data_IF_885284088751
#
_entry.id   IF_885284088751
#
_cell.length_a   1.000
_cell.length_b   1.000
_cell.length_c   1.000
_cell.angle_alpha   90.00
_cell.angle_beta   90.00
_cell.angle_gamma   90.00
#
_symmetry.space_group_name_H-M   'P 1'
#
loop_
_entity.id
_entity.type
_entity.pdbx_description
1 polymer ?
#
# COMPACT_ATOMS: atom_id res chain seq x y z
N UNK A 1 -1.17 2.53 -17.40
CA UNK A 1 -0.72 1.66 -17.64
C UNK A 1 -1.67 0.09 -16.78
N UNK A 2 -2.37 -0.74 -17.69
CA UNK A 2 -3.55 -1.77 -17.67
C UNK A 2 -3.43 -2.11 -15.92
N UNK A 3 -2.30 -2.48 -15.51
CA UNK A 3 -1.91 -3.36 -14.26
C UNK A 3 -2.03 -2.29 -13.04
N UNK A 4 -1.98 -0.84 -13.47
CA UNK A 4 -1.42 0.33 -12.18
C UNK A 4 -2.80 0.13 -11.37
N UNK A 5 -2.24 0.60 -10.23
CA UNK A 5 -3.86 0.79 -8.71
C UNK A 5 -3.19 1.82 -8.87
N UNK A 6 -4.35 3.06 -8.71
CA UNK A 6 -3.97 4.36 -7.85
C UNK A 6 -4.86 4.73 -7.00
N UNK A 7 -4.88 4.95 -5.72
CA UNK A 7 -6.22 5.14 -4.38
C UNK A 7 -5.64 6.53 -4.01
N UNK A 8 -6.47 7.28 -3.90
CA UNK A 8 -6.50 8.29 -2.42
C UNK A 8 -7.22 8.29 -1.30
N UNK A 9 -7.19 8.74 -0.53
CA UNK A 9 -8.12 8.77 0.54
C UNK A 9 -8.02 9.46 2.06
N UNK A 10 -9.06 10.29 2.20
CA UNK A 10 -8.75 11.02 3.32
C UNK A 10 -8.88 10.87 4.65
N UNK A 11 -8.49 10.92 5.52
CA UNK A 11 -8.57 10.53 6.72
C UNK A 11 -8.71 11.63 7.76
N UNK A 12 -9.43 11.53 8.96
CA UNK A 12 -9.32 12.85 9.88
C UNK A 12 -8.77 12.48 11.15
N UNK A 13 -7.15 12.39 10.98
CA UNK A 13 -6.04 11.76 11.94
C UNK A 13 -4.67 12.79 10.91
N UNK A 14 -3.86 13.00 11.59
CA UNK A 14 -2.73 13.97 11.47
C UNK A 14 -1.85 13.04 10.50
N UNK A 15 -1.29 13.43 9.41
CA UNK A 15 -0.01 12.63 8.98
C UNK A 15 0.71 12.08 8.95
N UNK A 16 1.46 11.99 9.74
CA UNK A 16 2.23 11.35 11.07
C UNK A 16 1.83 9.95 11.93
N UNK A 17 0.22 10.19 12.12
CA UNK A 17 -0.37 8.79 12.50
C UNK A 17 -0.35 8.04 11.23
N UNK A 18 -1.00 8.27 10.43
CA UNK A 18 -1.48 7.91 8.57
C UNK A 18 0.10 7.41 8.79
N UNK A 19 0.63 8.04 8.18
CA UNK A 19 1.96 7.15 8.13
C UNK A 19 2.66 6.07 8.86
N UNK A 20 2.72 6.10 9.94
CA UNK A 20 2.61 5.34 11.21
C UNK A 20 1.90 3.74 10.69
N UNK A 21 0.75 4.37 10.76
CA UNK A 21 -0.02 3.40 10.37
C UNK A 21 -0.04 2.47 9.31
N UNK A 22 0.38 3.18 7.79
CA UNK A 22 1.01 2.88 7.11
C UNK A 22 2.01 1.52 7.18
N UNK A 23 3.10 2.03 8.06
CA UNK A 23 3.98 1.63 8.37
C UNK A 23 3.71 0.05 8.89
N UNK A 24 3.28 0.01 9.88
CA UNK A 24 2.60 -1.28 10.61
C UNK A 24 1.65 -2.41 9.43
N UNK A 25 1.06 -1.60 8.68
CA UNK A 25 0.00 -2.70 7.70
C UNK A 25 1.35 -3.27 6.73
N UNK A 26 2.18 -2.26 6.44
CA UNK A 26 3.08 -3.16 5.28
C UNK A 26 3.30 -4.71 6.57
N UNK A 27 4.01 -3.92 7.26
CA UNK A 27 5.04 -4.92 8.62
C UNK A 27 3.67 -6.72 8.21
N UNK A 28 2.34 -6.07 8.76
CA UNK A 28 1.50 -6.93 8.99
C UNK A 28 1.58 -8.34 7.68
N UNK A 29 1.61 -6.95 6.48
CA UNK A 29 1.24 -8.00 5.61
C UNK A 29 2.73 -8.73 4.53
N UNK A 30 3.48 -8.33 5.57
CA UNK A 30 4.81 -9.36 5.12
C UNK A 30 5.44 -8.17 3.78
N UNK A 31 5.03 -7.58 3.93
CA UNK A 31 5.19 -6.30 2.95
C UNK A 31 7.19 -5.89 3.10
N UNK A 32 7.89 -5.93 2.26
CA UNK A 32 9.48 -5.17 2.48
C UNK A 32 9.83 -3.60 2.38
N UNK A 33 10.41 -3.29 3.35
CA UNK A 33 10.53 -1.54 2.69
C UNK A 33 11.42 -1.38 1.60
N UNK A 34 11.24 -0.99 0.74
CA UNK A 34 12.80 -0.39 -0.03
C UNK A 34 13.07 0.63 -0.18
N UNK A 35 12.51 1.60 0.19
CA UNK A 35 12.30 3.12 0.47
C UNK A 35 11.77 3.49 1.28
N UNK A 36 12.24 4.98 2.09
CA UNK A 36 11.46 5.71 3.04
C UNK A 36 11.74 6.96 3.41
N UNK A 37 11.30 7.86 3.45
CA UNK A 37 11.40 8.96 3.47
C UNK A 37 10.26 9.61 4.86
N UNK A 38 10.63 9.63 6.02
CA UNK A 38 9.87 9.78 6.93
C UNK A 38 9.59 11.54 7.31
N UNK A 39 10.74 12.04 6.91
CA UNK A 39 10.19 13.31 6.69
C UNK A 39 9.02 13.85 5.70
N UNK A 40 9.01 13.12 4.79
CA UNK A 40 8.03 13.72 3.75
C UNK A 40 7.22 12.79 3.92
N UNK A 41 6.81 11.84 5.10
CA UNK A 41 5.69 10.49 5.17
C UNK A 41 5.36 9.98 4.04
N UNK A 42 6.37 9.23 3.19
CA UNK A 42 6.26 8.35 2.23
C UNK A 42 7.10 7.22 2.45
N UNK A 43 6.56 6.05 1.76
CA UNK A 43 7.04 4.85 1.81
C UNK A 43 7.07 4.21 0.66
N UNK A 44 7.88 3.35 0.31
CA UNK A 44 7.54 2.25 -0.73
C UNK A 44 8.03 0.86 -0.31
N UNK A 45 7.40 -0.39 -0.34
CA UNK A 45 7.14 -1.33 -0.24
C UNK A 45 7.25 -2.57 -1.97
N UNK A 46 7.51 -3.62 -1.38
CA UNK A 46 7.38 -5.06 -2.27
C UNK A 46 6.86 -5.60 -1.32
N UNK A 47 5.88 -6.31 -2.07
CA UNK A 47 5.09 -7.67 -1.19
C UNK A 47 5.55 -9.33 -2.17
N UNK A 48 5.36 -10.18 -1.25
CA UNK A 48 5.80 -11.02 -2.13
C UNK A 48 4.58 -11.85 -2.62
N UNK A 49 4.48 -13.16 -3.25
CA UNK A 49 4.02 -13.75 -3.88
C UNK A 49 2.84 -14.43 -2.99
N UNK A 50 3.12 -14.30 -1.56
CA UNK A 50 2.32 -15.37 -1.02
C UNK A 50 2.38 -14.33 0.19
N UNK A 51 1.01 -14.17 0.86
CA UNK A 51 0.73 -12.86 1.98
C UNK A 51 -0.35 -13.42 2.80
N UNK A 52 -0.31 -13.63 4.36
CA UNK A 52 -0.91 -14.08 5.55
C UNK A 52 -1.62 -15.45 5.04
N UNK A 53 -0.80 -16.12 3.77
CA UNK A 53 -0.70 -17.63 3.49
C UNK A 53 -1.28 -17.79 2.57
N UNK A 54 -1.75 -16.65 1.79
CA UNK A 54 -2.66 -17.16 0.62
C UNK A 54 -1.70 -16.42 -0.92
N UNK A 55 -1.44 -17.28 -1.29
CA UNK A 55 -0.61 -17.64 -2.39
C UNK A 55 -1.57 -16.58 -3.77
N UNK A 56 -0.84 -15.29 -4.05
CA UNK A 56 -1.56 -14.32 -5.12
C UNK A 56 -0.64 -14.54 -6.39
N UNK A 57 0.19 -15.19 -6.52
CA UNK A 57 0.73 -15.34 -7.80
C UNK A 57 1.85 -13.80 -8.42
N UNK A 58 2.20 -13.09 -8.11
CA UNK A 58 2.57 -11.99 -8.40
C UNK A 58 3.12 -10.87 -7.19
N UNK A 59 4.36 -10.59 -7.76
CA UNK A 59 4.81 -9.37 -6.74
C UNK A 59 4.15 -8.00 -6.70
N UNK A 60 4.16 -7.35 -5.46
CA UNK A 60 3.49 -6.20 -6.02
C UNK A 60 4.69 -5.04 -5.00
N UNK A 61 4.77 -4.07 -5.69
CA UNK A 61 5.52 -2.76 -5.53
C UNK A 61 3.84 -1.39 -5.22
N UNK A 62 4.22 -1.19 -3.78
CA UNK A 62 3.40 -0.50 -3.31
C UNK A 62 4.18 1.09 -2.91
N UNK A 63 3.67 2.05 -3.62
CA UNK A 63 4.25 3.34 -3.01
C UNK A 63 3.09 4.00 -2.11
N UNK A 64 3.30 4.42 -1.06
CA UNK A 64 2.11 5.36 0.09
C UNK A 64 2.99 6.79 0.30
N UNK A 65 1.94 7.83 -0.02
CA UNK A 65 2.85 9.22 0.32
C UNK A 65 1.43 9.78 1.72
N UNK A 66 1.88 10.56 2.37
CA UNK A 66 0.85 11.47 3.09
C UNK A 66 1.40 12.76 3.31
N UNK A 67 -0.47 13.17 2.92
CA UNK A 67 0.46 15.06 3.30
C UNK A 67 -1.13 15.27 3.83
N UNK A 68 -0.92 16.26 4.42
CA UNK A 68 -1.79 17.26 5.17
C UNK A 68 -3.06 17.50 4.21
N UNK A 69 -4.22 17.68 4.87
CA UNK A 69 -5.06 18.05 4.23
C UNK A 69 -6.16 18.80 5.47
N UNK A 70 -6.08 20.03 5.36
CA UNK A 70 -7.08 20.57 6.39
C UNK A 70 -6.54 20.25 7.76
N UNK A 71 -7.21 19.56 8.50
CA UNK A 71 -7.15 19.13 9.89
C UNK A 71 -7.01 17.73 9.74
N UNK A 72 -6.86 16.98 8.58
CA UNK A 72 -6.54 15.77 8.18
C UNK A 72 -5.84 15.22 7.50
N UNK A 73 -5.65 14.22 6.94
CA UNK A 73 -4.35 13.59 6.69
C UNK A 73 -4.82 12.78 4.60
N UNK A 74 -4.29 13.07 3.87
CA UNK A 74 -4.64 12.64 2.53
C UNK A 74 -3.58 11.52 1.92
N UNK A 75 -3.94 10.08 2.35
CA UNK A 75 -3.20 9.08 2.17
C UNK A 75 -3.16 8.74 0.34
N UNK A 76 -2.36 8.65 -0.36
CA UNK A 76 -1.99 8.67 -1.77
C UNK A 76 -1.42 7.21 -1.80
N UNK A 77 -1.98 6.26 -2.50
CA UNK A 77 -1.64 4.53 -2.97
C UNK A 77 -1.05 4.53 -4.19
N UNK A 78 -0.36 4.19 -4.61
CA UNK A 78 -0.03 4.00 -6.16
C UNK A 78 0.59 2.48 -5.94
N UNK A 79 0.08 1.64 -6.97
CA UNK A 79 0.85 0.06 -6.43
C UNK A 79 0.63 -0.57 -8.28
N UNK A 80 1.89 -1.67 -8.53
CA UNK A 80 1.50 -2.27 -10.01
C UNK A 80 2.37 -3.38 -9.55
N UNK A 81 1.97 -4.11 -10.31
CA UNK A 81 2.74 -5.92 -10.33
C UNK A 81 4.28 -5.60 -10.69
N UNK A 82 4.73 -6.87 -10.09
CA UNK A 82 6.61 -6.73 -10.67
C UNK A 82 6.69 -8.21 -11.40
N UNK A 83 7.82 -8.06 -12.43
CA UNK A 83 8.19 -9.11 -13.00
C UNK A 83 9.68 -10.14 -12.10
N UNK A 84 9.81 -11.00 -12.76
CA UNK A 84 10.26 -11.98 -12.48
C UNK A 84 11.86 -11.14 -11.62
N UNK A 85 12.37 -10.25 -12.72
CA UNK A 85 13.95 -8.97 -11.83
C UNK A 85 13.66 -8.18 -11.41
N UNK A 86 12.02 -8.13 -11.11
CA UNK A 86 11.42 -6.70 -9.95
C UNK A 86 11.37 -5.58 -10.61
N UNK A 87 10.70 -5.67 -11.83
CA UNK A 87 10.89 -4.39 -12.96
C UNK A 87 8.85 -4.04 -12.98
N UNK A 88 8.80 -3.08 -13.06
CA UNK A 88 7.01 -3.16 -13.43
C UNK A 88 7.00 -4.07 -14.32
N UNK A 89 5.20 -4.85 -14.41
CA UNK A 89 4.86 -5.67 -14.92
C UNK A 89 4.48 -5.05 -16.12
N UNK A 90 4.21 -5.31 -17.47
CA UNK A 90 3.91 -5.24 -18.78
C UNK A 90 2.99 -5.68 -19.20
N UNK A 91 3.16 -6.79 -19.03
CA UNK A 91 2.61 -7.99 -20.00
C UNK A 91 1.93 -9.02 -18.75
N UNK A 92 0.72 -10.16 -18.70
CA UNK A 92 0.68 -11.04 -18.60
C UNK A 92 0.41 -10.88 -16.84
N UNK A 93 0.10 -10.01 -16.40
CA UNK A 93 -0.24 -9.73 -14.75
C UNK A 93 -2.04 -10.46 -14.55
N UNK A 94 -2.04 -11.21 -13.04
CA UNK A 94 -3.35 -11.74 -12.84
C UNK A 94 -4.03 -10.59 -12.40
N UNK A 95 -4.98 -10.66 -12.72
CA UNK A 95 -6.34 -9.85 -12.75
C UNK A 95 -6.59 -9.85 -11.32
N UNK A 96 -6.76 -8.50 -10.63
CA UNK A 96 -7.03 -8.32 -8.92
C UNK A 96 -5.92 -8.59 -8.07
N UNK A 97 -4.87 -8.89 -8.50
CA UNK A 97 -3.70 -9.45 -7.14
C UNK A 97 -3.13 -7.87 -6.86
N UNK A 98 -2.59 -6.69 -7.73
CA UNK A 98 -2.83 -5.48 -7.34
C UNK A 98 -3.89 -4.76 -6.98
N UNK A 99 -4.87 -4.88 -7.02
CA UNK A 99 -6.05 -4.24 -6.04
C UNK A 99 -5.86 -5.09 -4.87
N UNK A 100 -5.97 -6.35 -5.24
CA UNK A 100 -6.26 -6.94 -3.36
C UNK A 100 -4.92 -6.52 -2.56
N UNK A 101 -4.06 -6.50 -3.19
CA UNK A 101 -2.67 -6.15 -2.30
C UNK A 101 -2.99 -4.29 -1.81
N UNK A 102 -3.29 -3.72 -2.60
CA UNK A 102 -3.76 -2.31 -2.12
C UNK A 102 -4.97 -2.15 -1.41
N UNK A 103 -6.05 -3.27 -1.35
CA UNK A 103 -7.33 -3.30 -0.65
C UNK A 103 -6.88 -3.33 0.87
N UNK A 104 -6.02 -4.57 0.70
CA UNK A 104 -5.34 -5.02 2.16
C UNK A 104 -4.45 -3.98 2.86
N UNK A 105 -3.84 -3.29 2.20
CA UNK A 105 -2.78 -2.51 2.57
C UNK A 105 -3.92 -1.26 3.59
N UNK A 106 -4.76 -1.14 2.63
CA UNK A 106 -5.98 -0.04 3.35
C UNK A 106 -6.48 -0.41 4.42
N UNK A 107 -6.86 -1.63 4.07
CA UNK A 107 -8.00 -2.08 5.33
C UNK A 107 -7.15 -1.85 6.96
N UNK A 108 -6.07 -2.55 6.68
CA UNK A 108 -4.70 -2.82 7.49
C UNK A 108 -4.23 -1.28 8.68
N UNK A 109 -3.99 -0.34 7.33
CA UNK A 109 -4.29 1.00 8.03
C UNK A 109 -5.00 2.01 8.47
N UNK A 110 -6.19 1.59 8.20
CA UNK A 110 -7.69 2.17 8.52
C UNK A 110 -7.88 1.09 9.97
N UNK A 111 -7.84 -0.01 10.12
CA UNK A 111 -7.06 -0.77 11.47
C UNK A 111 -6.86 -0.53 12.29
N UNK A 112 -5.14 -0.22 12.31
CA UNK A 112 -4.58 0.85 12.95
C UNK A 112 -4.20 1.65 13.09
N UNK A 113 -5.18 2.77 12.85
CA UNK A 113 -6.20 4.12 12.76
C UNK A 113 -6.97 4.27 13.85
N UNK A 114 -7.46 3.03 14.32
CA UNK A 114 -8.61 2.81 14.71
C UNK A 114 -10.04 3.19 14.51
N UNK A 115 -9.92 2.87 13.05
CA UNK A 115 -11.32 3.24 12.46
C UNK A 115 -11.68 2.21 12.19
N UNK A 116 -13.08 1.82 11.31
CA UNK A 116 -14.13 0.32 11.58
C UNK A 116 -13.57 0.58 9.56
N UNK A 117 -12.96 -0.46 9.36
CA UNK A 117 -13.16 -1.08 8.02
C UNK A 117 -14.22 -1.05 7.58
N UNK A 118 -13.98 -0.75 5.76
CA UNK A 118 -15.31 -0.63 5.23
C UNK A 118 -15.93 -1.74 4.84
N UNK A 119 -17.23 -2.56 4.91
CA UNK A 119 -17.91 -4.11 4.86
C UNK A 119 -17.03 -4.17 3.45
#
# INVERSE_FOLDING_TARGET
MPFEQHQEKIYAKDPQSIYEAALKATEKLGGKIVSSAPDQYRLTARFPKAILGKTLGERTELSCQVRADGTGGLAVVDAFPLDAVERKLMFGARPGVTLTIVTWFLAHLEHNLGLPSAP
#
